data_IF_257509444666
#
_entry.id   IF_257509444666
#
_cell.length_a   1.000
_cell.length_b   1.000
_cell.length_c   1.000
_cell.angle_alpha   90.00
_cell.angle_beta   90.00
_cell.angle_gamma   90.00
#
_symmetry.space_group_name_H-M   'P 1'
#
loop_
_entity.id
_entity.type
_entity.pdbx_description
1 polymer ?
#
# COMPACT_ATOMS: atom_id res chain seq x y z
N UNK A 1 17.47 2.87 6.83
CA UNK A 1 17.67 1.86 8.09
C UNK A 1 18.71 0.73 7.54
N UNK A 2 19.32 0.00 8.66
CA UNK A 2 20.31 -0.90 8.01
C UNK A 2 20.29 -2.44 8.78
N UNK A 3 18.95 -2.75 9.75
CA UNK A 3 18.64 -3.91 9.65
C UNK A 3 17.63 -4.49 9.35
N UNK A 4 17.35 -5.75 9.34
CA UNK A 4 15.90 -6.50 9.87
C UNK A 4 16.31 -7.44 11.03
N UNK A 5 15.52 -7.06 11.97
CA UNK A 5 15.48 -8.29 13.49
C UNK A 5 14.07 -8.73 13.29
N UNK A 6 14.39 -9.97 14.35
CA UNK A 6 12.84 -10.18 14.78
C UNK A 6 13.03 -10.18 15.79
N UNK A 7 11.78 -10.54 16.76
CA UNK A 7 11.21 -10.21 18.02
C UNK A 7 11.16 -11.56 18.57
N UNK A 8 11.36 -12.08 19.07
CA UNK A 8 10.32 -13.27 20.52
C UNK A 8 9.28 -12.64 21.20
N UNK A 9 7.88 -13.77 21.25
CA UNK A 9 6.94 -12.83 21.67
C UNK A 9 7.07 -11.88 22.93
N UNK A 10 7.82 -11.75 23.51
CA UNK A 10 8.04 -11.31 24.28
C UNK A 10 8.85 -9.92 24.33
N UNK A 11 9.00 -9.58 23.10
CA UNK A 11 9.33 -8.15 22.62
C UNK A 11 11.10 -8.16 22.17
N UNK A 12 12.01 -9.14 22.91
CA UNK A 12 13.31 -9.36 22.85
C UNK A 12 13.46 -9.48 21.37
N UNK A 13 14.91 -9.00 21.21
CA UNK A 13 15.45 -9.27 20.05
C UNK A 13 16.10 -10.81 19.75
N UNK A 14 15.30 -11.51 19.01
CA UNK A 14 15.80 -13.12 18.65
C UNK A 14 16.64 -12.88 17.54
N UNK A 15 17.04 -12.52 16.70
CA UNK A 15 18.06 -12.35 15.39
C UNK A 15 17.77 -10.83 15.00
N UNK A 16 18.89 -10.60 14.73
CA UNK A 16 19.38 -9.07 14.22
C UNK A 16 20.49 -9.39 12.12
N UNK A 17 20.10 -8.95 11.18
CA UNK A 17 20.84 -9.41 10.42
C UNK A 17 21.22 -8.27 9.49
N UNK A 18 22.21 -7.70 9.17
CA UNK A 18 22.70 -6.07 8.36
C UNK A 18 22.23 -6.46 6.98
N UNK A 19 20.87 -5.60 6.88
CA UNK A 19 20.61 -5.17 5.41
C UNK A 19 20.18 -4.06 5.22
N UNK A 20 20.46 -3.25 4.75
CA UNK A 20 20.20 -2.23 4.11
C UNK A 20 19.52 -1.77 2.99
N UNK A 21 18.33 -0.67 3.63
CA UNK A 21 17.27 -0.87 2.95
C UNK A 21 16.93 0.63 3.29
N UNK A 22 16.01 1.19 2.12
CA UNK A 22 15.50 2.59 2.04
C UNK A 22 14.10 2.28 2.53
N UNK A 23 13.49 3.01 3.68
CA UNK A 23 12.03 2.82 3.28
C UNK A 23 11.40 4.32 2.94
N UNK A 24 10.65 4.20 2.26
CA UNK A 24 9.57 5.29 1.87
C UNK A 24 7.46 4.81 2.35
N UNK A 25 7.27 5.73 1.97
CA UNK A 25 5.69 5.83 2.27
C UNK A 25 5.02 5.70 0.11
N UNK A 26 4.15 5.18 0.43
CA UNK A 26 3.48 5.82 -0.76
C UNK A 26 3.83 7.26 -1.89
N UNK A 27 3.10 7.67 -0.64
CA UNK A 27 3.06 9.10 -1.35
C UNK A 27 4.20 10.09 -1.35
N UNK A 28 4.76 10.20 -0.81
CA UNK A 28 6.51 10.30 -1.57
C UNK A 28 7.08 9.75 -3.14
N UNK A 29 6.39 8.48 -3.30
CA UNK A 29 6.63 7.75 -4.34
C UNK A 29 6.47 8.30 -5.63
N UNK A 30 4.72 8.31 -5.22
CA UNK A 30 3.72 9.32 -5.82
C UNK A 30 3.99 10.52 -6.08
N UNK A 31 3.99 11.33 -5.28
CA UNK A 31 4.42 12.98 -5.62
C UNK A 31 6.10 12.99 -6.46
N UNK A 32 6.94 12.07 -5.77
CA UNK A 32 8.33 12.12 -7.10
C UNK A 32 8.18 11.79 -8.51
N UNK A 33 6.93 10.91 -8.33
CA UNK A 33 6.71 10.42 -10.04
C UNK A 33 5.80 11.61 -10.59
N UNK A 34 5.10 12.33 -9.86
CA UNK A 34 4.13 13.43 -10.21
C UNK A 34 4.56 14.34 -10.99
N UNK A 35 5.75 14.89 -9.88
CA UNK A 35 6.83 16.34 -9.74
C UNK A 35 7.62 15.96 -11.01
N UNK A 36 7.72 14.53 -11.65
CA UNK A 36 8.60 14.06 -12.88
C UNK A 36 7.46 14.05 -14.25
N UNK A 37 6.62 14.04 -13.63
CA UNK A 37 5.36 14.12 -15.21
C UNK A 37 4.88 15.46 -15.92
N UNK A 38 4.52 15.46 -17.05
CA UNK A 38 4.25 16.67 -18.01
C UNK A 38 3.58 17.19 -17.38
N UNK A 39 2.70 18.39 -16.62
CA UNK A 39 1.67 18.74 -15.86
C UNK A 39 0.78 19.00 -17.19
N UNK A 40 1.29 19.42 -17.97
CA UNK A 40 -0.01 19.79 -19.16
C UNK A 40 -0.50 18.36 -19.86
N UNK A 41 0.10 17.22 -19.49
CA UNK A 41 -0.45 15.51 -19.90
C UNK A 41 -0.83 14.97 -18.53
N UNK A 42 -1.32 15.24 -17.64
CA UNK A 42 -1.78 14.93 -16.58
C UNK A 42 -3.25 15.50 -16.04
N UNK A 43 -4.49 14.65 -16.17
CA UNK A 43 -5.70 14.91 -15.86
C UNK A 43 -6.44 14.30 -14.91
N UNK A 44 -6.09 15.26 -13.96
CA UNK A 44 -6.78 14.46 -12.62
C UNK A 44 -8.68 14.43 -13.21
N UNK A 45 -8.99 13.50 -12.03
CA UNK A 45 -10.60 13.00 -12.19
C UNK A 45 -11.47 13.02 -13.62
N UNK A 46 -10.53 12.56 -14.14
CA UNK A 46 -10.54 11.62 -15.81
C UNK A 46 -10.79 10.46 -15.77
N UNK A 47 -12.03 9.96 -14.79
CA UNK A 47 -12.25 8.65 -15.14
C UNK A 47 -12.21 8.02 -16.49
N UNK A 48 -11.76 6.42 -17.03
CA UNK A 48 -12.26 6.10 -17.97
C UNK A 48 -13.15 5.54 -18.15
N UNK A 49 -13.93 5.76 -18.92
CA UNK A 49 -15.34 5.13 -18.82
C UNK A 49 -16.13 4.00 -19.69
N UNK A 50 -15.41 4.64 -21.39
CA UNK A 50 -15.13 3.16 -22.38
C UNK A 50 -14.32 3.12 -23.00
N UNK A 51 -13.90 2.06 -23.51
CA UNK A 51 -13.26 2.08 -24.62
C UNK A 51 -13.32 0.68 -25.60
N UNK A 52 -12.64 1.45 -26.80
CA UNK A 52 -12.79 0.20 -27.65
C UNK A 52 -11.62 -0.22 -28.48
N UNK A 53 -11.13 -1.38 -28.73
CA UNK A 53 -9.66 -1.34 -29.56
C UNK A 53 -10.31 -2.05 -31.45
N UNK A 54 -9.68 -1.10 -32.07
CA UNK A 54 -9.39 -0.95 -33.78
C UNK A 54 -8.36 -1.78 -34.08
N UNK A 55 -8.05 -1.89 -35.18
CA UNK A 55 -6.97 -2.31 -36.15
C UNK A 55 -5.98 -0.78 -36.15
N UNK A 56 -6.28 0.12 -35.64
CA UNK A 56 -5.27 1.30 -36.12
C UNK A 56 -5.14 2.13 -35.03
N UNK A 57 -5.36 1.56 -33.90
CA UNK A 57 -5.15 2.22 -32.62
C UNK A 57 -6.62 1.73 -31.72
N UNK A 58 -6.75 2.66 -30.43
CA UNK A 58 -7.65 2.23 -29.25
C UNK A 58 -8.47 4.20 -29.45
N UNK A 59 -9.95 3.52 -29.13
CA UNK A 59 -10.66 4.78 -28.77
C UNK A 59 -11.34 4.93 -27.39
N UNK A 60 -11.63 5.79 -26.39
CA UNK A 60 -11.22 5.89 -25.13
C UNK A 60 -12.25 7.34 -25.19
N UNK A 61 -12.88 7.28 -23.86
CA UNK A 61 -13.88 8.12 -23.51
C UNK A 61 -13.20 8.20 -21.97
N UNK A 62 -13.50 9.63 -21.35
CA UNK A 62 -13.27 9.71 -20.27
C UNK A 62 -14.26 10.67 -19.35
N UNK A 63 -15.08 10.10 -18.32
CA UNK A 63 -15.80 10.97 -18.17
C UNK A 63 -17.52 10.87 -19.05
N UNK A 64 -17.79 12.27 -19.02
CA UNK A 64 -18.84 11.93 -20.36
C UNK A 64 -18.37 13.26 -20.97
N UNK A 65 -16.97 12.80 -21.83
CA UNK A 65 -16.15 13.59 -22.37
C UNK A 65 -16.23 13.07 -24.09
N UNK A 66 -16.02 13.85 -24.95
CA UNK A 66 -15.59 13.44 -26.31
C UNK A 66 -14.83 11.78 -26.43
N UNK A 67 -14.99 11.31 -27.43
CA UNK A 67 -14.10 9.82 -27.77
C UNK A 67 -12.71 10.58 -28.49
N UNK A 68 -12.01 10.19 -27.60
CA UNK A 68 -10.56 10.32 -28.09
C UNK A 68 -9.77 9.06 -28.77
N UNK A 69 -9.01 9.35 -29.65
CA UNK A 69 -8.13 8.11 -30.25
C UNK A 69 -6.39 8.05 -30.05
N UNK A 70 -6.07 7.24 -29.42
CA UNK A 70 -4.80 6.58 -29.00
C UNK A 70 -4.12 5.93 -29.77
N UNK A 71 -3.06 5.37 -30.18
CA UNK A 71 -2.38 4.46 -30.61
C UNK A 71 -2.29 3.48 -29.53
N UNK A 72 -2.20 3.68 -28.13
CA UNK A 72 -1.67 2.46 -27.03
C UNK A 72 -2.91 3.10 -26.12
N UNK A 73 -3.56 2.00 -25.49
CA UNK A 73 -4.34 2.42 -24.00
C UNK A 73 -3.02 1.54 -22.94
N UNK A 74 -2.84 1.84 -21.88
CA UNK A 74 -2.40 1.14 -21.05
C UNK A 74 -3.24 1.10 -19.84
N UNK A 75 -3.68 0.16 -19.37
CA UNK A 75 -4.62 -0.23 -17.85
C UNK A 75 -3.40 -0.35 -16.80
N UNK A 76 -2.88 0.86 -16.51
CA UNK A 76 -2.45 0.79 -14.69
C UNK A 76 -3.65 1.33 -13.79
N UNK A 77 -4.70 0.62 -13.97
CA UNK A 77 -5.89 1.19 -12.84
C UNK A 77 -6.16 0.22 -11.54
N UNK A 78 -4.95 -0.66 -11.03
CA UNK A 78 -4.78 -0.92 -9.88
C UNK A 78 -5.60 -2.53 -9.83
N UNK A 79 -6.15 -2.72 -8.35
CA UNK A 79 -6.78 -4.07 -8.13
C UNK A 79 -8.14 -3.77 -8.79
N UNK A 80 -8.76 -2.89 -8.97
CA UNK A 80 -10.26 -2.70 -9.39
C UNK A 80 -10.28 -2.83 -10.79
N UNK A 81 -9.00 -2.58 -11.65
CA UNK A 81 -9.16 -2.42 -13.06
C UNK A 81 -10.39 -2.29 -14.06
N UNK A 82 -10.87 -1.49 -14.04
CA UNK A 82 -11.96 -1.07 -15.59
C UNK A 82 -11.58 -1.76 -16.70
N UNK A 83 -10.25 -1.65 -16.88
CA UNK A 83 -9.46 -2.11 -18.19
C UNK A 83 -9.47 -3.62 -18.71
N UNK A 84 -9.07 -4.25 -17.34
CA UNK A 84 -9.14 -5.81 -17.08
C UNK A 84 -10.38 -6.53 -16.94
N UNK A 85 -11.23 -5.69 -16.44
CA UNK A 85 -12.65 -5.85 -16.76
C UNK A 85 -13.33 -6.32 -17.57
N UNK A 86 -13.35 -5.33 -18.75
CA UNK A 86 -13.42 -5.42 -19.82
C UNK A 86 -13.12 -6.65 -20.85
N UNK A 87 -11.62 -6.31 -20.72
CA UNK A 87 -10.47 -7.35 -21.59
C UNK A 87 -10.60 -9.16 -21.23
N UNK A 88 -10.54 -9.11 -20.05
CA UNK A 88 -10.83 -10.16 -19.19
C UNK A 88 -11.80 -10.76 -18.17
N UNK A 89 -13.01 -10.37 -18.49
CA UNK A 89 -14.12 -10.39 -17.80
C UNK A 89 -14.20 -11.72 -16.35
N UNK A 90 -13.35 -12.92 -17.03
CA UNK A 90 -13.07 -14.44 -16.30
C UNK A 90 -12.29 -14.42 -15.25
N UNK A 91 -11.06 -13.04 -15.65
CA UNK A 91 -10.33 -12.69 -14.49
C UNK A 91 -11.15 -12.10 -13.45
N UNK A 92 -11.21 -12.51 -12.30
CA UNK A 92 -12.07 -12.03 -10.93
C UNK A 92 -10.90 -12.04 -9.92
N UNK A 93 -10.87 -10.93 -9.23
CA UNK A 93 -10.27 -10.94 -7.66
C UNK A 93 -10.36 -12.51 -7.23
N UNK A 94 -9.38 -12.91 -6.15
CA UNK A 94 -9.59 -13.73 -5.63
C UNK A 94 -9.08 -13.22 -4.38
N UNK A 95 -9.50 -13.99 -2.91
CA UNK A 95 -9.26 -13.44 -1.44
C UNK A 95 -7.93 -14.40 -1.77
N UNK A 96 -6.92 -14.19 -0.69
CA UNK A 96 -5.73 -14.77 -0.54
C UNK A 96 -5.15 -15.28 0.58
N UNK A 97 -6.27 -15.61 0.99
CA UNK A 97 -6.05 -16.35 2.95
C UNK A 97 -5.74 -15.53 3.57
N UNK A 98 -5.76 -14.33 3.43
CA UNK A 98 -5.26 -13.67 5.21
C UNK A 98 -5.62 -12.23 4.54
N UNK A 99 -5.76 -11.30 6.00
CA UNK A 99 -6.22 -9.89 6.36
C UNK A 99 -4.25 -8.80 6.53
N UNK A 100 -4.91 -7.84 6.18
CA UNK A 100 -3.76 -6.94 6.47
C UNK A 100 -4.70 -5.94 7.50
N UNK A 101 -4.10 -5.82 8.42
CA UNK A 101 -3.96 -4.53 8.94
C UNK A 101 -3.13 -3.43 8.89
N UNK A 102 -3.14 -2.41 8.71
CA UNK A 102 -2.33 -1.31 8.82
C UNK A 102 -2.11 -0.04 9.75
N UNK A 103 -1.89 0.35 9.86
CA UNK A 103 -1.50 2.20 11.05
C UNK A 103 -0.33 2.56 10.07
N UNK A 104 -0.23 3.70 10.11
CA UNK A 104 0.82 4.77 10.93
C UNK A 104 0.43 5.66 11.87
N UNK A 105 1.77 6.18 13.00
CA UNK A 105 2.03 6.34 13.96
C UNK A 105 2.60 7.67 13.81
N UNK A 106 2.62 8.78 14.08
CA UNK A 106 3.95 10.09 14.41
C UNK A 106 4.53 9.56 15.20
N UNK A 107 5.82 9.81 15.08
CA UNK A 107 7.15 9.43 15.82
C UNK A 107 7.06 10.07 17.15
N UNK A 108 6.62 11.45 17.28
CA UNK A 108 6.19 12.38 18.74
C UNK A 108 4.73 11.57 19.35
N UNK A 109 4.09 10.71 18.89
CA UNK A 109 3.48 10.02 19.69
C UNK A 109 3.90 8.58 19.81
N UNK A 110 4.99 8.39 19.54
CA UNK A 110 5.20 6.67 19.77
C UNK A 110 5.99 6.94 20.86
N UNK A 111 5.79 5.93 22.12
CA UNK A 111 6.32 5.98 23.32
C UNK A 111 8.27 5.40 23.01
N UNK A 112 8.80 6.40 23.84
CA UNK A 112 10.13 6.49 23.24
C UNK A 112 11.16 4.80 23.38
N UNK A 113 9.94 4.12 24.13
CA UNK A 113 10.84 2.28 24.10
C UNK A 113 10.25 1.85 22.74
N UNK A 114 9.17 2.27 22.45
CA UNK A 114 8.84 1.74 21.06
C UNK A 114 10.01 2.14 20.08
N UNK A 115 10.32 3.67 19.81
CA UNK A 115 11.27 4.20 19.15
C UNK A 115 12.25 3.29 19.09
N UNK A 116 13.27 3.04 20.38
CA UNK A 116 14.05 2.41 20.29
C UNK A 116 14.55 1.08 19.93
N UNK A 117 13.64 0.22 19.57
CA UNK A 117 12.77 -1.08 19.11
C UNK A 117 12.92 -1.12 17.67
N UNK A 118 12.39 0.07 16.97
CA UNK A 118 11.95 0.74 15.61
C UNK A 118 13.22 1.21 14.66
N UNK A 119 13.75 2.15 15.86
CA UNK A 119 14.94 2.89 15.16
C UNK A 119 15.80 1.79 14.23
N UNK A 120 15.90 2.50 12.98
CA UNK A 120 16.60 1.67 11.69
C UNK A 120 16.63 0.09 11.75
N UNK A 121 15.68 0.09 12.14
CA UNK A 121 15.01 -1.74 12.30
C UNK A 121 14.37 -1.61 11.26
N UNK A 122 14.22 -2.69 10.33
CA UNK A 122 13.06 -3.55 9.86
C UNK A 122 12.41 -4.88 10.53
N UNK A 123 11.72 -4.38 11.38
CA UNK A 123 11.46 -5.48 12.39
C UNK A 123 9.65 -6.53 12.53
N UNK A 124 10.33 -6.88 12.42
CA UNK A 124 9.03 -8.87 12.30
C UNK A 124 9.04 -8.80 13.41
N UNK A 125 7.88 -9.83 14.48
CA UNK A 125 7.77 -10.61 14.86
C UNK A 125 6.55 -11.70 14.33
N UNK A 126 7.13 -12.92 14.42
CA UNK A 126 6.39 -13.92 13.78
C UNK A 126 5.00 -14.62 14.97
N UNK A 127 4.18 -15.31 14.47
CA UNK A 127 2.96 -15.91 15.40
C UNK A 127 2.51 -16.88 14.22
N UNK A 128 1.50 -17.89 15.45
CA UNK A 128 1.27 -18.23 14.79
C UNK A 128 -0.29 -18.13 13.93
N UNK A 129 -0.36 -18.46 12.65
CA UNK A 129 -0.65 -18.16 11.66
C UNK A 129 -0.89 -16.34 11.29
N UNK A 130 0.04 -15.77 11.57
CA UNK A 130 0.17 -14.40 11.47
C UNK A 130 1.90 -13.67 11.90
N UNK A 131 2.06 -12.70 11.31
CA UNK A 131 3.29 -11.95 11.49
C UNK A 131 2.71 -10.78 11.63
N UNK A 132 3.44 -9.80 12.04
CA UNK A 132 3.17 -8.31 11.97
C UNK A 132 4.97 -7.69 12.12
N UNK A 133 4.91 -6.61 10.92
CA UNK A 133 6.09 -6.05 10.84
C UNK A 133 5.89 -4.57 11.14
N UNK A 134 7.08 -4.11 11.28
CA UNK A 134 7.11 -2.78 12.29
C UNK A 134 8.33 -1.58 11.33
N UNK A 135 8.08 -0.40 10.90
CA UNK A 135 9.43 -0.05 10.30
C UNK A 135 9.22 1.49 10.28
N UNK A 136 10.26 2.49 10.57
CA UNK A 136 10.20 4.24 10.35
C UNK A 136 10.32 4.50 9.39
N UNK A 137 9.23 5.18 8.44
CA UNK A 137 9.05 6.22 7.43
C UNK A 137 9.48 7.68 7.69
N UNK A 138 9.58 8.18 6.38
CA UNK A 138 9.61 9.49 6.61
C UNK A 138 8.12 10.41 7.00
N UNK A 139 8.12 11.84 7.26
CA UNK A 139 6.85 11.89 7.47
C UNK A 139 5.83 12.44 6.51
N UNK A 140 4.99 12.94 6.66
CA UNK A 140 4.18 13.46 6.05
C UNK A 140 4.23 13.95 4.86
N UNK A 141 5.12 15.11 4.80
CA UNK A 141 6.09 16.08 3.97
C UNK A 141 7.35 15.44 3.48
N UNK A 142 8.14 14.55 3.95
CA UNK A 142 8.76 13.54 3.66
C UNK A 142 10.33 14.12 4.52
N UNK A 143 9.70 14.40 5.93
CA UNK A 143 10.96 14.66 7.14
C UNK A 143 11.31 13.31 7.13
N UNK A 144 13.27 13.74 7.34
CA UNK A 144 13.85 12.57 7.96
C UNK A 144 14.37 12.40 9.03
N UNK A 145 13.92 13.57 10.20
CA UNK A 145 14.35 14.28 11.45
C UNK A 145 13.89 13.46 12.15
N UNK A 146 14.27 12.98 13.37
CA UNK A 146 13.97 11.84 14.40
C UNK A 146 12.90 13.11 14.56
N UNK A 147 11.60 12.79 15.39
CA UNK A 147 10.46 13.19 15.66
C UNK A 147 9.66 13.62 14.59
N UNK A 148 10.09 13.83 13.79
CA UNK A 148 9.09 14.09 12.63
C UNK A 148 8.46 13.03 11.80
N UNK A 149 8.90 11.81 11.61
CA UNK A 149 9.15 10.51 11.15
C UNK A 149 7.69 9.70 11.49
N UNK A 150 7.20 9.16 11.06
CA UNK A 150 6.11 7.86 11.04
C UNK A 150 6.72 6.56 11.53
N UNK A 151 5.91 6.00 12.33
CA UNK A 151 5.92 4.69 12.46
C UNK A 151 4.91 3.90 11.80
N UNK A 152 5.16 3.06 10.76
CA UNK A 152 4.57 2.18 10.30
C UNK A 152 4.40 0.68 10.23
N UNK A 153 2.97 0.68 10.34
CA UNK A 153 3.14 -1.01 11.04
C UNK A 153 2.10 -2.05 10.00
N UNK A 154 2.20 -3.00 9.91
CA UNK A 154 1.36 -4.22 9.20
C UNK A 154 1.43 -5.06 9.88
N UNK A 155 0.15 -5.51 10.01
CA UNK A 155 0.07 -7.14 10.63
C UNK A 155 -0.87 -7.77 9.54
N UNK A 156 -0.10 -8.77 9.11
CA UNK A 156 -1.07 -10.22 8.50
C UNK A 156 -1.84 -10.65 8.87
N UNK A 157 -2.86 -11.52 9.01
CA UNK A 157 -3.14 -12.50 9.78
C UNK A 157 -4.10 -13.49 8.94
N UNK A 158 -3.81 -15.15 8.60
CA UNK A 158 -4.47 -15.54 8.14
C UNK A 158 -5.49 -16.04 8.71
N UNK A 159 -6.62 -15.73 7.59
CA UNK A 159 -8.08 -15.95 8.14
C UNK A 159 -8.88 -16.69 7.04
N UNK A 160 -9.25 -17.66 7.13
CA UNK A 160 -10.60 -18.57 5.91
C UNK A 160 -11.18 -17.51 5.84
N UNK A 161 -11.44 -17.82 4.58
CA UNK A 161 -12.65 -17.35 3.70
C UNK A 161 -14.20 -17.28 4.39
N UNK A 162 -14.27 -18.60 5.33
CA UNK A 162 -15.68 -18.44 5.47
C UNK A 162 -15.71 -17.60 7.16
N UNK A 163 -14.48 -17.40 7.55
CA UNK A 163 -14.39 -16.33 8.57
C UNK A 163 -14.50 -14.48 8.36
N UNK A 164 -14.02 -14.26 7.28
CA UNK A 164 -13.88 -13.20 6.76
C UNK A 164 -14.79 -12.23 7.43
N UNK A 165 -16.11 -12.63 6.21
CA UNK A 165 -17.27 -11.39 6.58
C UNK A 165 -17.73 -11.18 7.96
N UNK A 166 -17.09 -12.38 8.80
CA UNK A 166 -17.44 -11.99 10.46
C UNK A 166 -16.49 -11.19 11.13
N UNK A 167 -15.53 -11.32 10.55
CA UNK A 167 -14.23 -10.42 11.11
C UNK A 167 -14.14 -9.27 10.55
N UNK A 168 -14.64 -9.01 9.50
CA UNK A 168 -14.58 -7.76 9.22
C UNK A 168 -16.29 -6.41 9.65
N UNK A 169 -17.22 -7.64 9.80
CA UNK A 169 -18.33 -6.69 10.25
C UNK A 169 -18.07 -6.17 11.48
N UNK A 170 -17.87 -7.12 12.57
CA UNK A 170 -17.90 -7.24 14.04
C UNK A 170 -16.68 -6.05 14.22
N UNK A 171 -15.41 -5.95 13.65
CA UNK A 171 -14.87 -4.59 13.65
C UNK A 171 -15.66 -3.12 13.17
N UNK A 172 -16.48 -3.44 12.44
CA UNK A 172 -17.47 -2.16 11.80
C UNK A 172 -18.14 -1.62 13.09
N UNK A 173 -18.96 -2.73 14.07
CA UNK A 173 -19.61 -2.52 15.10
C UNK A 173 -18.76 -1.57 16.63
N UNK A 174 -17.30 -2.02 16.54
CA UNK A 174 -16.50 -1.11 17.37
C UNK A 174 -16.05 -0.16 17.42
N UNK A 175 -15.95 0.69 15.84
CA UNK A 175 -15.47 1.94 15.56
C UNK A 175 -16.53 2.72 15.06
N UNK A 176 -17.85 2.46 15.30
CA UNK A 176 -18.93 3.35 15.27
C UNK A 176 -19.90 3.71 16.68
#
# INVERSE_FOLDING_TARGET
MNYRQYLHPGGEPATRQRMPQLMTSWGLLYRALRRAFPPERYYEGSPLTEFSCGEFGVSVRFGAGDVQRFDLLVGADGARSFVRQQLLPEVKPRYAGYVAWRGVVPESEAGRALLRTFDDHFTFQQMHHSHILCYVIPGAAGERERGKRRLNWVWYWNVPESELFALMTGMRREIA
#
